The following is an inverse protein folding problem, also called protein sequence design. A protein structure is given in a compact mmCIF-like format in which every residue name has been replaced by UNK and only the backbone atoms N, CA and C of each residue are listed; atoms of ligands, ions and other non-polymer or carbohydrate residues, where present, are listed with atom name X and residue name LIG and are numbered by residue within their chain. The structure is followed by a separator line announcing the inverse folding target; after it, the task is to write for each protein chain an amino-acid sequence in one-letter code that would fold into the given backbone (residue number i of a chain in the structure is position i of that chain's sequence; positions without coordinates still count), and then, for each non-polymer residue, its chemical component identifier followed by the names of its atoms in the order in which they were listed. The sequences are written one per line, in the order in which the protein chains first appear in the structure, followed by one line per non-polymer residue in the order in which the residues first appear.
data_IF_777017001254
#
_entry.id   IF_777017001254
#
_cell.length_a   1.000
_cell.length_b   1.000
_cell.length_c   1.000
_cell.angle_alpha   90.00
_cell.angle_beta   90.00
_cell.angle_gamma   90.00
#
_symmetry.space_group_name_H-M   'P 1'
#
loop_
_entity.id
_entity.type
_entity.pdbx_description
1 polymer ?
#
# COMPACT_ATOMS: atom_id res chain seq x y z
N UNK A 1 -31.86 3.07 -37.83
CA UNK A 1 -31.03 3.05 -36.16
C UNK A 1 -29.43 3.06 -36.17
N UNK A 2 -29.01 4.47 -35.54
CA UNK A 2 -27.65 4.85 -35.47
C UNK A 2 -27.34 3.77 -34.55
N UNK A 3 -25.72 2.95 -34.30
CA UNK A 3 -25.19 2.30 -33.48
C UNK A 3 -24.50 3.32 -33.00
N UNK A 4 -24.46 3.70 -31.70
CA UNK A 4 -23.49 4.17 -30.82
C UNK A 4 -22.50 3.76 -30.29
N UNK A 5 -21.64 4.39 -31.09
CA UNK A 5 -19.95 3.73 -31.26
C UNK A 5 -19.87 3.81 -29.52
N UNK A 6 -19.44 2.49 -28.47
CA UNK A 6 -18.84 2.48 -27.42
C UNK A 6 -17.49 3.63 -27.40
N UNK A 7 -17.47 4.49 -27.01
CA UNK A 7 -15.95 5.51 -26.56
C UNK A 7 -15.63 4.50 -25.89
N UNK A 8 -14.38 3.76 -25.15
CA UNK A 8 -14.25 3.81 -24.22
C UNK A 8 -13.61 4.65 -23.17
N UNK A 9 -14.78 4.87 -21.97
CA UNK A 9 -14.65 5.77 -21.08
C UNK A 9 -12.80 5.69 -20.34
N UNK A 10 -12.19 7.05 -20.72
CA UNK A 10 -11.14 7.50 -20.11
C UNK A 10 -10.45 6.66 -19.43
N UNK A 11 -8.95 5.98 -20.67
CA UNK A 11 -7.59 5.62 -19.81
C UNK A 11 -7.16 7.14 -19.14
N UNK A 12 -7.80 7.29 -17.93
CA UNK A 12 -7.04 8.10 -17.19
C UNK A 12 -6.02 7.71 -16.95
N UNK A 13 -4.67 8.45 -17.51
CA UNK A 13 -3.55 8.18 -17.21
C UNK A 13 -3.26 8.17 -15.55
N UNK A 14 -2.45 7.44 -15.48
CA UNK A 14 -1.83 7.36 -13.83
C UNK A 14 -1.45 8.55 -13.73
N UNK A 15 -2.34 9.32 -12.16
CA UNK A 15 -2.31 10.16 -12.29
C UNK A 15 -0.62 11.10 -12.25
N UNK A 16 -0.42 11.87 -12.51
CA UNK A 16 0.78 12.53 -13.14
C UNK A 16 1.82 12.80 -11.72
N UNK A 17 1.13 13.29 -10.80
CA UNK A 17 1.37 13.06 -9.53
C UNK A 17 1.76 11.90 -8.77
N UNK A 18 1.10 11.07 -8.89
CA UNK A 18 1.53 9.68 -8.28
C UNK A 18 2.46 8.98 -8.87
N UNK A 19 2.80 9.26 -10.36
CA UNK A 19 3.90 8.79 -11.35
C UNK A 19 5.17 9.41 -10.49
N UNK A 20 5.30 10.67 -10.71
CA UNK A 20 6.44 11.84 -10.05
C UNK A 20 6.84 11.26 -8.42
N UNK A 21 5.43 10.76 -7.75
CA UNK A 21 5.91 10.46 -6.08
C UNK A 21 6.60 9.18 -6.35
N UNK A 22 6.23 8.20 -7.22
CA UNK A 22 6.50 6.48 -7.33
C UNK A 22 8.13 7.03 -7.83
N UNK A 23 8.24 7.64 -8.55
CA UNK A 23 9.84 8.02 -8.82
C UNK A 23 10.79 8.50 -7.87
N UNK A 24 10.47 9.34 -7.09
CA UNK A 24 11.11 10.04 -5.91
C UNK A 24 10.57 8.75 -4.60
N UNK A 25 9.67 7.68 -4.33
CA UNK A 25 9.89 6.51 -3.57
C UNK A 25 11.02 6.24 -4.18
N UNK A 26 11.34 5.39 -5.60
CA UNK A 26 12.36 4.63 -6.02
C UNK A 26 14.07 5.23 -5.96
N UNK A 27 13.93 6.54 -5.62
CA UNK A 27 14.96 7.23 -5.19
C UNK A 27 15.59 7.10 -3.97
N UNK A 28 14.55 6.97 -2.97
CA UNK A 28 14.81 7.14 -1.04
C UNK A 28 14.21 5.57 -0.95
N UNK A 29 13.86 4.40 -1.62
CA UNK A 29 13.76 3.49 -1.16
C UNK A 29 14.98 2.43 -0.63
N UNK A 30 16.01 2.66 -1.60
CA UNK A 30 17.37 1.56 -1.18
C UNK A 30 18.21 2.61 0.07
N UNK A 31 17.61 3.71 0.95
CA UNK A 31 18.06 4.52 1.86
C UNK A 31 17.52 4.07 3.13
N UNK A 32 18.46 3.95 4.17
CA UNK A 32 17.94 3.93 5.86
C UNK A 32 16.89 4.71 6.21
N UNK A 33 16.88 5.55 5.07
CA UNK A 33 15.36 6.95 4.82
C UNK A 33 13.92 6.48 4.83
N UNK A 34 13.78 5.48 4.76
CA UNK A 34 12.91 4.32 4.26
C UNK A 34 11.81 4.24 5.03
N UNK A 35 12.63 3.55 6.26
CA UNK A 35 11.87 3.07 7.33
C UNK A 35 11.44 4.00 8.46
N UNK A 36 12.18 5.36 8.56
CA UNK A 36 11.49 6.88 8.61
C UNK A 36 10.74 7.61 7.86
N UNK A 37 10.65 7.10 7.05
CA UNK A 37 9.74 7.77 6.11
C UNK A 37 8.28 7.01 5.77
N UNK A 38 8.51 5.76 6.36
CA UNK A 38 6.88 4.62 6.54
C UNK A 38 6.15 5.38 7.68
N UNK A 39 6.82 6.07 9.04
CA UNK A 39 5.97 6.55 10.13
C UNK A 39 5.17 7.55 9.56
N UNK A 40 6.30 8.45 9.24
CA UNK A 40 5.35 9.89 8.73
C UNK A 40 4.27 9.62 7.76
N UNK A 41 4.44 9.04 6.32
CA UNK A 41 3.51 8.71 5.69
C UNK A 41 2.35 7.85 6.13
N UNK A 42 2.59 7.19 7.22
CA UNK A 42 1.00 5.87 7.46
C UNK A 42 0.68 6.66 8.44
N UNK A 43 1.39 8.16 9.56
CA UNK A 43 0.41 8.66 10.19
C UNK A 43 -0.26 9.94 9.53
N UNK A 44 0.14 10.42 8.19
CA UNK A 44 -0.54 10.94 7.10
C UNK A 44 -1.17 10.05 6.39
N UNK A 45 -1.65 8.93 6.04
CA UNK A 45 -2.32 8.05 5.42
C UNK A 45 -3.51 7.83 6.67
N UNK A 46 -3.53 7.78 7.75
CA UNK A 46 -4.36 7.79 8.96
C UNK A 46 -5.25 9.06 8.64
N UNK A 47 -4.52 10.37 8.91
CA UNK A 47 -5.07 11.37 8.60
C UNK A 47 -5.83 12.01 7.76
N UNK A 48 -5.18 11.86 6.60
CA UNK A 48 -6.05 11.48 5.31
C UNK A 48 -7.54 10.91 5.01
N UNK A 49 -7.37 9.97 5.76
CA UNK A 49 -8.78 9.16 5.71
C UNK A 49 -9.59 9.56 7.11
N UNK A 50 -9.12 10.01 7.95
CA UNK A 50 -9.80 10.32 9.06
C UNK A 50 -10.42 12.13 8.53
N UNK A 51 -9.50 12.84 7.68
CA UNK A 51 -10.34 13.93 7.04
C UNK A 51 -11.31 13.44 6.32
N UNK A 52 -10.82 12.53 5.26
CA UNK A 52 -12.48 11.49 4.52
C UNK A 52 -13.57 11.64 5.42
N UNK A 53 -13.43 11.34 6.12
CA UNK A 53 -14.67 10.60 7.53
C UNK A 53 -15.25 11.61 7.96
N UNK A 54 -14.53 12.95 7.94
CA UNK A 54 -15.16 13.94 8.75
C UNK A 54 -16.07 15.18 7.83
N UNK A 55 -15.25 15.09 6.70
CA UNK A 55 -16.06 15.67 5.38
C UNK A 55 -16.51 15.15 4.05
N UNK A 56 -17.24 14.48 4.58
CA UNK A 56 -18.39 13.34 4.13
C UNK A 56 -18.93 14.61 3.15
N UNK A 57 -19.33 14.26 1.87
CA UNK A 57 -20.53 15.08 0.84
C UNK A 57 -19.63 16.54 0.50
N UNK A 58 -18.36 16.61 1.10
CA UNK A 58 -17.39 18.07 0.39
C UNK A 58 -16.07 17.58 -0.40
N UNK A 59 -16.79 18.42 -1.37
CA UNK A 59 -15.18 18.31 -2.57
C UNK A 59 -14.50 18.78 -1.97
N UNK A 60 -13.91 19.78 -1.75
CA UNK A 60 -12.68 20.18 -0.97
C UNK A 60 -12.11 19.21 0.08
N UNK A 61 -13.06 18.84 0.97
CA UNK A 61 -12.26 17.72 1.74
C UNK A 61 -11.83 16.36 1.17
N UNK A 62 -12.98 16.12 -0.58
CA UNK A 62 -12.47 14.92 -1.00
C UNK A 62 -10.73 15.26 -1.84
N UNK A 63 -10.72 16.26 -2.32
CA UNK A 63 -9.78 16.82 -2.90
C UNK A 63 -8.32 16.91 -2.11
N UNK A 64 -8.56 17.76 -0.34
CA UNK A 64 -7.67 17.06 0.29
C UNK A 64 -7.17 15.62 0.46
N UNK A 65 -7.95 14.60 0.53
CA UNK A 65 -7.83 13.26 0.44
C UNK A 65 -7.21 12.80 0.05
N UNK A 66 -7.68 13.08 -1.75
CA UNK A 66 -7.07 12.28 -2.58
C UNK A 66 -5.42 12.77 -2.79
N UNK A 67 -5.33 14.27 -2.72
CA UNK A 67 -3.63 14.52 -2.88
C UNK A 67 -2.81 14.20 -1.79
N UNK A 68 -3.61 13.99 0.01
CA UNK A 68 -2.78 13.06 1.13
C UNK A 68 -2.53 11.92 0.78
N UNK A 69 -3.64 10.69 0.05
CA UNK A 69 -3.33 9.60 0.01
C UNK A 69 -2.39 9.23 -1.22
N UNK A 70 -2.45 9.96 -2.40
CA UNK A 70 -1.52 9.83 -3.45
C UNK A 70 0.08 10.35 -2.88
N UNK A 71 0.30 11.04 -2.28
CA UNK A 71 1.46 11.30 -1.25
C UNK A 71 1.97 10.01 -0.80
N UNK A 72 1.22 9.57 0.32
CA UNK A 72 1.77 8.14 0.99
C UNK A 72 1.41 6.71 0.60
N UNK A 73 0.84 6.45 -0.63
CA UNK A 73 0.71 5.27 -1.38
C UNK A 73 1.66 4.89 -1.94
N UNK A 74 3.04 5.52 -2.24
CA UNK A 74 3.99 4.63 -2.52
C UNK A 74 4.86 4.25 -1.39
N UNK A 75 5.39 4.76 -0.35
CA UNK A 75 5.49 4.76 0.90
C UNK A 75 5.01 3.82 1.90
N UNK A 76 3.94 3.87 2.44
CA UNK A 76 3.11 2.91 2.83
C UNK A 76 2.15 1.88 2.65
N UNK A 77 2.08 1.49 0.97
CA UNK A 77 1.81 0.64 0.21
C UNK A 77 2.52 -0.47 0.40
N UNK A 78 2.41 -0.25 -1.37
CA UNK A 78 2.72 -2.09 -1.91
C UNK A 78 4.09 -2.40 -2.24
N UNK A 79 4.67 -0.71 -2.88
CA UNK A 79 5.67 -0.86 -3.45
C UNK A 79 7.39 -1.50 -1.80
N UNK A 80 7.04 -0.53 -1.11
CA UNK A 80 7.42 -0.85 0.57
C UNK A 80 7.29 -2.23 0.96
N UNK A 81 6.15 -2.79 1.01
CA UNK A 81 5.57 -4.12 1.64
C UNK A 81 6.49 -5.55 0.15
N UNK A 82 7.00 -5.14 -0.80
CA UNK A 82 8.27 -5.48 -1.71
C UNK A 82 9.25 -5.66 -1.40
N UNK A 83 9.84 -4.83 -0.92
CA UNK A 83 10.94 -4.41 -0.73
C UNK A 83 11.23 -4.65 0.54
N UNK A 84 10.46 -4.98 1.72
CA UNK A 84 10.57 -5.62 3.21
C UNK A 84 10.18 -7.10 3.57
N UNK A 85 9.41 -7.39 1.79
CA UNK A 85 9.29 -9.13 2.00
C UNK A 85 10.84 -9.42 1.36
N UNK A 86 11.57 -8.91 0.42
CA UNK A 86 12.59 -9.37 -0.19
C UNK A 86 13.57 -9.43 0.67
N UNK A 87 13.69 -8.61 1.50
CA UNK A 87 14.62 -8.12 3.20
C UNK A 87 14.59 -9.29 3.61
N UNK A 88 13.09 -10.04 4.31
CA UNK A 88 13.28 -10.79 5.33
C UNK A 88 13.14 -11.74 4.46
N UNK A 89 12.46 -12.27 3.51
CA UNK A 89 12.78 -13.76 2.77
C UNK A 89 13.69 -13.96 2.56
N UNK A 90 14.23 -15.44 2.28
CA UNK A 90 14.78 -16.10 1.44
C UNK A 90 14.83 -16.00 -0.45
N UNK A 91 15.53 -15.57 -0.99
CA UNK A 91 14.95 -15.37 -2.75
C UNK A 91 14.36 -16.60 -3.08
N UNK A 92 14.68 -17.94 -2.98
CA UNK A 92 13.51 -18.76 -3.65
C UNK A 92 12.18 -19.04 -3.24
N UNK A 93 11.84 -18.14 -2.34
CA UNK A 93 10.45 -18.14 -1.53
C UNK A 93 9.64 -16.71 -1.59
N UNK A 94 10.68 -15.41 -1.72
CA UNK A 94 10.05 -14.10 -1.97
C UNK A 94 9.10 -14.54 -3.13
N UNK A 95 8.73 -14.79 -3.76
CA UNK A 95 8.04 -14.71 -5.27
C UNK A 95 6.80 -15.52 -4.63
N UNK A 96 6.59 -16.70 -4.02
CA UNK A 96 5.86 -17.35 -3.76
C UNK A 96 4.85 -17.03 -2.69
N UNK A 97 5.83 -16.32 -1.61
CA UNK A 97 4.87 -15.43 -0.17
C UNK A 97 4.47 -14.65 -0.77
N UNK A 98 4.84 -13.63 -2.01
CA UNK A 98 4.25 -12.26 -1.94
C UNK A 98 3.22 -12.64 -2.71
N UNK A 99 2.93 -13.85 -4.23
CA UNK A 99 1.94 -14.19 -4.66
C UNK A 99 0.68 -14.62 -3.99
N UNK A 100 1.37 -15.34 -2.61
CA UNK A 100 0.18 -15.87 -1.44
C UNK A 100 -0.41 -14.73 -0.85
N UNK A 101 0.57 -13.49 -0.24
CA UNK A 101 -0.04 -12.48 0.44
C UNK A 101 -0.92 -11.70 -0.54
N UNK A 102 -0.64 -11.58 -1.54
CA UNK A 102 -1.75 -10.35 -2.54
C UNK A 102 -2.74 -11.81 -2.84
N UNK A 103 -3.29 -12.99 -2.90
CA UNK A 103 -4.33 -13.10 -3.18
C UNK A 103 -5.09 -13.48 -2.08
N UNK A 104 -4.68 -13.45 -1.19
CA UNK A 104 -5.45 -13.43 0.31
C UNK A 104 -6.01 -12.33 0.42
N UNK A 105 -4.97 -11.25 0.47
CA UNK A 105 -5.34 -9.65 0.45
C UNK A 105 -6.93 -9.30 -0.65
N UNK A 106 -6.42 -9.69 -1.84
CA UNK A 106 -7.87 -9.49 -2.70
C UNK A 106 -8.81 -10.45 -2.10
N UNK A 107 -8.72 -11.75 -1.75
CA UNK A 107 -9.84 -12.46 -1.45
C UNK A 107 -10.33 -11.69 -0.06
N UNK A 108 -9.54 -11.50 0.66
CA UNK A 108 -10.43 -10.84 2.10
C UNK A 108 -10.94 -9.06 1.19
N UNK A 109 -10.57 -8.46 0.40
CA UNK A 109 -11.13 -7.11 -0.18
C UNK A 109 -12.38 -7.47 -1.12
N UNK A 110 -12.34 -8.81 -1.62
CA UNK A 110 -13.75 -9.25 -2.30
C UNK A 110 -14.79 -9.77 -1.23
N UNK A 111 -13.91 -10.15 -0.02
CA UNK A 111 -15.36 -11.09 0.67
C UNK A 111 -15.91 -9.33 1.61
N UNK A 112 -14.97 -8.30 1.67
CA UNK A 112 -15.26 -6.94 2.29
C UNK A 112 -16.51 -5.89 1.53
N UNK A 113 -16.15 -6.48 -0.21
CA UNK A 113 -16.88 -5.69 -1.28
C UNK A 113 -18.09 -5.91 -1.29
N UNK A 114 -18.48 -7.14 -0.87
CA UNK A 114 -20.06 -7.38 -0.50
C UNK A 114 -21.05 -6.81 0.52
N UNK A 115 -20.06 -6.35 1.38
CA UNK A 115 -20.80 -5.51 2.93
C UNK A 115 -20.86 -4.11 2.62
N UNK A 116 -19.80 -3.74 1.44
CA UNK A 116 -19.58 -2.52 1.54
C UNK A 116 -21.06 -2.20 1.06
N UNK A 117 -21.58 -1.92 -0.05
CA UNK A 117 -22.89 -1.56 -0.61
C UNK A 117 -23.96 -0.73 0.70
N UNK A 118 -24.44 -2.10 1.11
CA UNK A 118 -24.81 -2.28 2.74
C UNK A 118 -24.54 -1.14 3.98
N UNK A 119 -23.40 -0.70 3.76
CA UNK A 119 -22.75 -0.09 4.61
C UNK A 119 -22.74 1.32 4.33
N UNK A 120 -22.76 1.63 3.07
CA UNK A 120 -22.92 2.84 1.70
C UNK A 120 -24.11 3.61 2.46
N UNK A 121 -25.28 2.40 2.40
CA UNK A 121 -26.53 2.72 2.02
C UNK A 121 -27.10 3.82 3.49
N UNK A 122 -26.33 3.03 4.96
CA UNK A 122 -26.60 3.49 6.15
C UNK A 122 -25.98 4.40 6.61
N UNK A 123 -24.29 4.82 6.21
CA UNK A 123 -23.93 6.01 6.19
C UNK A 123 -22.11 6.08 5.68
N UNK A 124 -21.90 6.98 4.46
CA UNK A 124 -20.74 6.61 4.07
C UNK A 124 -19.69 7.35 4.87
N UNK A 125 -19.65 7.93 6.25
CA UNK A 125 -18.97 8.20 7.13
C UNK A 125 -18.45 6.92 7.78
N UNK A 126 -19.51 5.80 8.38
CA UNK A 126 -19.18 5.01 9.06
C UNK A 126 -18.00 4.07 7.91
N UNK A 127 -18.41 3.90 6.88
CA UNK A 127 -17.02 3.02 6.09
C UNK A 127 -16.20 3.53 6.09
N UNK A 128 -16.08 4.79 5.95
CA UNK A 128 -14.85 5.80 6.14
C UNK A 128 -13.62 5.63 7.02
N UNK A 129 -14.65 5.56 8.28
CA UNK A 129 -14.56 5.60 9.70
C UNK A 129 -13.62 4.01 9.81
N UNK A 130 -14.28 2.92 9.60
CA UNK A 130 -13.99 1.64 9.37
C UNK A 130 -12.54 1.23 8.87
N UNK A 131 -12.49 1.93 7.28
CA UNK A 131 -11.23 1.91 6.25
C UNK A 131 -10.04 2.53 7.29
N UNK A 132 -10.09 4.08 8.12
CA UNK A 132 -9.40 4.76 9.22
C UNK A 132 -8.43 3.97 9.89
N UNK A 133 -9.77 2.94 10.63
CA UNK A 133 -9.66 1.47 11.74
C UNK A 133 -8.77 0.70 10.91
N UNK A 134 -9.03 -0.29 10.23
CA UNK A 134 -8.07 -0.70 9.29
C UNK A 134 -6.95 -0.06 8.72
N UNK A 135 -6.59 0.92 8.77
CA UNK A 135 -5.44 1.67 8.44
C UNK A 135 -4.51 1.96 10.00
N UNK A 136 -5.45 2.07 10.82
CA UNK A 136 -4.73 2.54 11.86
C UNK A 136 -4.15 0.91 12.49
N UNK A 137 -4.48 0.00 11.89
CA UNK A 137 -4.19 -1.71 12.55
C UNK A 137 -3.02 -2.03 11.67
N UNK A 138 -2.85 -1.60 10.14
CA UNK A 138 -2.15 -1.91 9.40
C UNK A 138 -0.72 -0.84 9.72
N UNK A 139 -0.69 0.37 10.02
CA UNK A 139 0.52 1.22 10.98
C UNK A 139 0.95 0.40 11.98
N UNK A 140 0.12 -0.26 12.83
CA UNK A 140 1.07 -0.74 13.71
C UNK A 140 1.30 -2.28 13.29
N UNK A 141 1.05 -3.23 12.43
CA UNK A 141 1.52 -4.35 12.29
C UNK A 141 3.11 -3.73 11.82
N UNK A 142 3.09 -2.79 10.74
CA UNK A 142 3.99 -1.97 9.63
C UNK A 142 5.29 -1.47 10.63
N UNK A 143 5.03 -0.74 11.72
CA UNK A 143 6.02 -0.55 12.79
C UNK A 143 6.42 -1.99 13.48
N UNK A 144 5.95 -2.75 13.70
CA UNK A 144 5.99 -4.30 14.25
C UNK A 144 7.15 -4.67 13.22
N UNK A 145 7.44 -4.37 11.54
CA UNK A 145 7.89 -5.22 10.86
C UNK A 145 9.47 -4.67 11.15
N UNK A 146 8.83 -3.18 11.16
CA UNK A 146 10.12 -2.23 10.67
C UNK A 146 11.26 -2.20 12.29
N UNK A 147 10.48 -2.55 13.13
CA UNK A 147 11.55 -2.82 14.28
C UNK A 147 11.73 -3.94 14.54
N UNK A 148 11.08 -5.12 14.11
CA UNK A 148 11.62 -6.40 14.67
C UNK A 148 11.77 -7.47 13.58
N UNK A 149 11.43 -7.88 12.15
CA UNK A 149 11.36 -8.13 11.45
C UNK A 149 12.72 -7.91 10.39
N UNK A 150 12.53 -6.58 10.18
CA UNK A 150 13.97 -5.95 9.26
C UNK A 150 15.21 -6.26 10.07
N UNK A 151 15.57 -5.88 11.15
CA UNK A 151 16.50 -6.28 11.91
C UNK A 151 17.21 -7.25 11.61
N UNK A 152 16.32 -8.15 12.52
CA UNK A 152 16.50 -9.78 12.49
C UNK A 152 16.88 -10.55 11.04
N UNK A 153 16.46 -10.27 9.72
CA UNK A 153 17.04 -10.31 8.68
C UNK A 153 18.62 -10.02 7.99
N UNK A 154 18.37 -9.00 8.67
CA UNK A 154 20.00 -8.52 8.12
C UNK A 154 21.41 -8.99 8.39
N UNK A 155 21.43 -10.24 9.56
CA UNK A 155 22.25 -10.83 9.80
C UNK A 155 22.36 -11.91 9.03
N UNK A 156 21.29 -12.67 8.39
CA UNK A 156 21.03 -13.78 7.66
C UNK A 156 21.23 -13.65 6.41
N UNK A 157 20.78 -12.60 5.52
CA UNK A 157 21.06 -12.24 4.37
C UNK A 157 22.74 -12.19 3.88
N UNK A 158 23.57 -12.55 4.70
CA UNK A 158 24.98 -12.31 4.90
C UNK A 158 25.53 -13.61 4.82
N UNK A 159 25.08 -14.47 5.23
CA UNK A 159 25.06 -16.00 4.98
C UNK A 159 25.57 -16.35 3.30
N UNK A 160 26.69 -16.00 3.14
CA UNK A 160 27.16 -16.02 1.58
C UNK A 160 26.73 -17.76 1.56
N UNK A 161 25.66 -17.42 0.28
CA UNK A 161 24.55 -18.17 -0.59
C UNK A 161 26.19 -19.27 -1.45
N UNK A 162 25.87 -20.50 -1.03
CA UNK A 162 26.76 -21.66 -1.34
C UNK A 162 27.44 -20.99 -2.83
N UNK A 163 28.64 -20.78 -3.04
CA UNK A 163 29.42 -20.80 -4.22
C UNK A 163 29.70 -21.91 -4.69
N UNK A 164 28.88 -23.23 -4.55
CA UNK A 164 29.03 -24.29 -5.15
C UNK A 164 28.63 -24.91 -6.29
N UNK A 165 27.31 -24.42 -6.73
CA UNK A 165 26.85 -24.37 -8.39
C UNK A 165 27.61 -23.91 -9.63
N UNK A 166 29.07 -23.27 -9.60
CA UNK A 166 30.05 -22.57 -10.26
C UNK A 166 31.11 -24.11 -10.69
N UNK A 167 31.10 -25.33 -10.05
CA UNK A 167 32.25 -26.19 -10.58
C UNK A 167 31.68 -27.43 -10.42
N UNK A 168 30.71 -27.63 -11.47
CA UNK A 168 30.88 -29.18 -11.76
C UNK A 168 30.16 -29.30 -13.27
#
# INVERSE_FOLDING_TARGET
MPRRAWRPASTWPVSPIGLLLTLAFVRIADGPRRDRMFYVTTVLQIAAFAIASLTVGSIVGFLVFYLLYQLCYPFAGEANYKVWSQLTLPADTRGTTQGITYAVSRGVFAGVAFVTPALLDKSPSLLLWVITGCMALSAVAGVYIVRVLVPRASPAATAPADLKVAQT
#
